data_IF_646162336832
#
_entry.id   IF_646162336832
#
_cell.length_a   1.000
_cell.length_b   1.000
_cell.length_c   1.000
_cell.angle_alpha   90.00
_cell.angle_beta   90.00
_cell.angle_gamma   90.00
#
_symmetry.space_group_name_H-M   'P 1'
#
loop_
_entity.id
_entity.type
_entity.pdbx_description
1 polymer ?
#
# COMPACT_ATOMS: atom_id res chain seq x y z
N UNK A 1 20.58 -11.73 -7.63
CA UNK A 1 19.14 -11.42 -7.46
C UNK A 1 18.19 -10.88 -8.23
N UNK A 2 17.52 -11.31 -9.25
CA UNK A 2 16.85 -10.86 -9.86
C UNK A 2 15.73 -9.95 -9.35
N UNK A 3 15.66 -10.40 -8.30
CA UNK A 3 14.58 -8.91 -7.37
C UNK A 3 14.97 -7.97 -6.46
N UNK A 4 16.74 -7.99 -6.76
CA UNK A 4 16.92 -7.11 -5.74
C UNK A 4 16.67 -5.34 -6.33
N UNK A 5 16.13 -5.28 -7.38
CA UNK A 5 16.49 -4.10 -8.11
C UNK A 5 14.81 -3.65 -7.84
N UNK A 6 13.64 -4.70 -7.97
CA UNK A 6 12.68 -4.92 -7.85
C UNK A 6 12.09 -3.69 -6.07
N UNK A 7 12.70 -5.01 -5.55
CA UNK A 7 12.84 -5.13 -3.61
C UNK A 7 13.26 -3.20 -3.00
N UNK A 8 14.45 -3.17 -4.11
CA UNK A 8 14.53 -1.95 -3.35
C UNK A 8 13.49 -0.72 -3.97
N UNK A 9 13.19 -0.49 -5.06
CA UNK A 9 12.10 0.22 -5.58
C UNK A 9 10.97 0.40 -4.69
N UNK A 10 10.80 -1.15 -4.04
CA UNK A 10 9.32 -0.83 -3.29
C UNK A 10 10.09 -0.63 -1.57
N UNK A 11 10.77 -0.95 -1.49
CA UNK A 11 11.77 -0.60 -0.38
C UNK A 11 11.81 0.75 -0.25
N UNK A 12 12.21 1.37 -1.15
CA UNK A 12 12.37 3.27 -1.25
C UNK A 12 10.69 3.62 -0.92
N UNK A 13 9.64 3.24 -1.53
CA UNK A 13 8.49 3.57 -1.53
C UNK A 13 7.79 3.55 0.18
N UNK A 14 7.95 2.37 0.90
CA UNK A 14 7.86 2.04 2.07
C UNK A 14 8.41 2.58 2.63
N UNK A 15 9.74 2.64 2.83
CA UNK A 15 10.68 3.64 3.49
C UNK A 15 10.23 4.92 3.57
N UNK A 16 9.70 5.79 2.74
CA UNK A 16 9.45 7.00 2.42
C UNK A 16 7.93 7.03 2.79
N UNK A 17 6.71 6.34 3.03
CA UNK A 17 5.64 6.14 3.32
C UNK A 17 5.57 5.64 4.83
N UNK A 18 6.97 4.93 5.50
CA UNK A 18 6.98 4.94 6.91
C UNK A 18 7.26 6.44 7.71
N UNK A 19 7.88 6.79 6.60
CA UNK A 19 8.51 7.92 7.68
C UNK A 19 7.43 9.12 7.36
N UNK A 20 6.62 9.35 6.62
CA UNK A 20 5.94 10.27 6.48
C UNK A 20 4.69 9.94 7.74
N UNK A 21 4.14 8.38 7.81
CA UNK A 21 2.95 7.63 8.85
C UNK A 21 3.69 8.22 9.94
N UNK A 22 4.83 8.29 10.39
CA UNK A 22 5.27 8.07 11.83
C UNK A 22 5.51 9.79 12.47
N UNK A 23 6.02 10.78 10.73
CA UNK A 23 5.94 12.09 11.56
C UNK A 23 4.72 12.82 11.68
N UNK A 24 3.40 12.09 10.63
CA UNK A 24 1.86 12.33 11.29
C UNK A 24 1.61 12.02 12.00
N UNK A 25 1.51 11.03 12.32
CA UNK A 25 1.00 10.17 13.95
C UNK A 25 2.52 9.63 14.77
N UNK A 26 2.89 10.06 15.54
CA UNK A 26 4.14 10.19 16.30
C UNK A 26 3.81 9.10 17.16
N UNK A 27 2.53 9.56 18.12
CA UNK A 27 2.35 8.50 19.07
C UNK A 27 1.53 7.15 18.98
N UNK A 28 1.07 6.81 17.36
CA UNK A 28 0.61 5.94 17.09
C UNK A 28 1.19 4.65 16.35
N UNK A 29 0.71 3.42 16.61
CA UNK A 29 1.61 2.30 16.50
C UNK A 29 1.14 2.28 14.73
N UNK A 30 2.33 2.06 13.76
CA UNK A 30 2.52 1.87 12.62
C UNK A 30 2.93 0.40 12.17
N UNK A 31 1.82 -0.50 12.19
CA UNK A 31 2.49 -1.87 11.89
C UNK A 31 2.42 -1.81 10.81
N UNK A 32 3.51 -3.24 10.28
CA UNK A 32 4.04 -3.08 8.49
C UNK A 32 3.79 -4.85 8.39
N UNK A 33 3.50 -5.22 7.18
CA UNK A 33 3.15 -5.90 6.46
C UNK A 33 2.23 -6.87 7.35
N UNK A 34 0.72 -6.22 7.69
CA UNK A 34 -0.06 -6.77 7.95
C UNK A 34 -1.10 -7.56 7.06
N UNK A 35 -0.97 -9.48 7.99
CA UNK A 35 -1.94 -10.10 7.15
C UNK A 35 -3.90 -9.49 7.37
N UNK A 36 -3.94 -9.53 6.60
CA UNK A 36 -5.73 -9.15 6.60
C UNK A 36 -6.06 -10.40 7.13
N UNK A 37 -6.94 -10.22 8.13
CA UNK A 37 -8.04 -11.40 9.05
C UNK A 37 -9.12 -11.84 8.11
N UNK A 38 -9.38 -13.17 7.66
CA UNK A 38 -10.53 -13.58 6.98
C UNK A 38 -10.13 -13.67 5.83
N UNK A 39 -8.98 -13.26 4.90
CA UNK A 39 -8.87 -12.96 3.83
C UNK A 39 -7.61 -14.06 3.38
N UNK A 40 -7.16 -14.33 2.44
CA UNK A 40 -6.89 -15.36 1.76
C UNK A 40 -5.27 -14.71 1.46
N UNK A 41 -4.56 -14.64 1.96
CA UNK A 41 -3.56 -14.00 1.74
C UNK A 41 -2.86 -12.44 1.36
N UNK A 42 -4.37 -11.98 1.66
CA UNK A 42 -3.90 -10.09 1.85
C UNK A 42 -2.89 -9.81 2.73
N UNK A 43 -2.13 -9.10 2.26
CA UNK A 43 -1.99 -8.25 3.34
C UNK A 43 -1.49 -6.68 3.39
N UNK A 44 -1.40 -5.94 4.34
CA UNK A 44 -1.40 -4.56 4.00
C UNK A 44 0.15 -3.66 4.38
N UNK A 45 0.45 -2.62 3.75
CA UNK A 45 1.77 -2.37 3.65
C UNK A 45 1.84 -1.85 5.06
N UNK A 46 1.11 -1.27 5.35
CA UNK A 46 0.80 -0.53 7.10
C UNK A 46 -0.64 -0.79 7.56
N UNK A 47 -0.88 -0.34 8.79
CA UNK A 47 -1.76 -0.59 9.54
C UNK A 47 -1.78 0.32 10.27
N UNK A 48 -2.52 1.31 10.72
CA UNK A 48 -2.26 2.31 12.09
C UNK A 48 -3.59 1.91 12.63
N UNK A 49 -3.98 0.94 13.45
CA UNK A 49 -4.69 0.43 14.59
C UNK A 49 -6.15 1.66 14.97
N UNK A 50 -4.60 2.63 15.73
CA UNK A 50 -5.44 3.79 16.66
C UNK A 50 -6.41 4.63 15.36
N UNK A 51 -6.52 4.57 14.33
CA UNK A 51 -6.82 5.28 13.27
C UNK A 51 -7.66 4.58 12.33
N UNK A 52 -7.75 3.38 12.60
CA UNK A 52 -8.58 2.39 11.69
C UNK A 52 -8.43 2.77 10.37
N UNK A 53 -6.98 2.90 9.95
CA UNK A 53 -6.60 2.94 8.47
C UNK A 53 -5.62 2.14 8.27
N UNK A 54 -5.53 1.64 6.51
CA UNK A 54 -5.32 0.66 5.57
C UNK A 54 -3.98 1.35 5.41
N UNK A 55 -2.74 1.24 4.69
CA UNK A 55 -2.15 2.23 3.74
C UNK A 55 -1.47 1.52 3.07
N UNK A 56 -1.35 1.68 1.65
CA UNK A 56 -0.93 0.87 0.48
C UNK A 56 -0.07 1.55 -0.40
N UNK A 57 1.26 1.54 -0.26
CA UNK A 57 2.51 2.14 -1.64
C UNK A 57 1.93 1.20 -2.92
N UNK A 58 1.42 2.44 -3.89
CA UNK A 58 1.33 1.69 -5.19
C UNK A 58 2.27 2.25 -6.17
N UNK A 59 3.30 1.35 -6.57
CA UNK A 59 4.17 1.72 -7.52
C UNK A 59 3.54 1.39 -8.69
N UNK A 60 4.68 1.69 -9.63
CA UNK A 60 3.90 1.77 -11.59
C UNK A 60 3.32 0.52 -12.00
N UNK A 61 3.54 -0.64 -11.31
CA UNK A 61 3.16 -2.01 -11.68
C UNK A 61 1.90 -1.83 -11.09
N UNK A 62 1.02 -1.04 -10.02
CA UNK A 62 -0.11 -1.38 -10.09
C UNK A 62 -1.23 -0.56 -10.60
N UNK A 63 -0.27 0.31 -11.60
CA UNK A 63 -1.34 1.31 -12.66
C UNK A 63 -1.07 0.98 -13.97
N UNK A 64 -0.27 0.00 -14.42
CA UNK A 64 0.20 -0.24 -15.76
C UNK A 64 0.82 -1.60 -15.80
N UNK A 65 0.38 -2.23 -16.67
CA UNK A 65 0.89 -3.77 -17.58
C UNK A 65 2.63 -3.33 -17.53
N UNK A 66 3.48 -3.96 -16.26
CA UNK A 66 4.93 -4.00 -16.76
C UNK A 66 5.62 -5.54 -16.61
N UNK A 67 5.73 -5.92 -18.04
CA UNK A 67 6.31 -6.78 -17.78
C UNK A 67 7.35 -7.92 -17.43
N UNK A 68 7.96 -6.90 -16.55
CA UNK A 68 9.49 -7.03 -16.28
C UNK A 68 8.54 -7.62 -14.04
N UNK A 69 7.84 -7.21 -13.58
CA UNK A 69 7.10 -7.17 -12.64
C UNK A 69 5.98 -8.68 -12.95
N UNK A 70 4.92 -8.57 -13.87
CA UNK A 70 4.01 -8.91 -14.27
C UNK A 70 3.85 -10.20 -15.08
N UNK A 71 5.47 -10.32 -16.02
CA UNK A 71 5.18 -11.58 -17.16
C UNK A 71 4.51 -11.63 -18.07
N UNK A 72 3.26 -11.64 -17.34
CA UNK A 72 1.89 -11.39 -18.29
C UNK A 72 0.54 -10.84 -18.07
N UNK A 73 -0.12 -10.32 -19.06
CA UNK A 73 -1.66 -9.54 -18.77
C UNK A 73 -2.03 -10.07 -17.74
N UNK A 74 -2.55 -11.75 -17.80
CA UNK A 74 -3.23 -12.23 -16.73
C UNK A 74 -2.93 -11.98 -15.16
N UNK A 75 -1.44 -12.04 -15.39
CA UNK A 75 -0.97 -11.63 -14.06
C UNK A 75 -1.00 -10.21 -13.22
N UNK A 76 -0.96 -9.50 -14.28
CA UNK A 76 -1.42 -7.93 -14.06
C UNK A 76 -2.85 -8.12 -13.37
N UNK A 77 -3.71 -8.20 -14.54
CA UNK A 77 -5.05 -8.58 -13.98
C UNK A 77 -5.57 -9.29 -12.43
N UNK A 78 -4.99 -10.18 -12.10
CA UNK A 78 -4.64 -10.66 -10.80
C UNK A 78 -4.67 -9.83 -9.86
N UNK A 79 -3.45 -8.79 -9.76
CA UNK A 79 -2.88 -7.79 -9.07
C UNK A 79 -3.79 -6.33 -8.88
N UNK A 80 -4.89 -6.53 -9.85
CA UNK A 80 -5.49 -5.57 -9.88
C UNK A 80 -6.67 -5.89 -9.25
N UNK A 81 -7.51 -6.92 -9.49
CA UNK A 81 -8.33 -7.97 -8.50
C UNK A 81 -7.67 -7.76 -6.75
N UNK A 82 -6.63 -8.34 -6.60
CA UNK A 82 -5.73 -8.35 -5.37
C UNK A 82 -6.29 -6.85 -4.89
N UNK A 83 -5.95 -5.49 -5.21
CA UNK A 83 -5.90 -4.12 -4.87
C UNK A 83 -7.63 -3.95 -4.70
N UNK A 84 -8.44 -4.49 -5.33
CA UNK A 84 -9.87 -4.14 -5.32
C UNK A 84 -10.51 -4.77 -3.89
N UNK A 85 -10.25 -6.46 -3.69
CA UNK A 85 -10.41 -7.12 -2.63
C UNK A 85 -9.74 -6.35 -1.38
N UNK A 86 -8.97 -5.98 -1.16
CA UNK A 86 -8.49 -5.12 -0.29
C UNK A 86 -9.71 -4.09 0.35
N UNK A 87 -9.66 -3.45 -0.63
CA UNK A 87 -10.77 -1.97 -0.54
C UNK A 87 -11.92 -2.56 0.20
N UNK A 88 -12.43 -4.00 -0.59
CA UNK A 88 -13.89 -4.40 -0.01
C UNK A 88 -13.55 -4.58 1.07
N UNK A 89 -12.53 -5.46 1.87
CA UNK A 89 -12.02 -5.51 2.30
C UNK A 89 -12.33 -4.62 3.88
N UNK A 90 -11.87 -3.54 3.25
CA UNK A 90 -11.83 -2.49 4.09
C UNK A 90 -13.01 -1.84 4.72
N UNK A 91 -13.92 -1.87 3.37
CA UNK A 91 -15.19 -1.27 3.24
C UNK A 91 -15.92 -2.07 4.44
N UNK A 92 -15.83 -3.58 4.24
CA UNK A 92 -16.26 -4.48 5.27
C UNK A 92 -16.04 -4.22 6.52
N UNK A 93 -14.96 -3.92 6.93
CA UNK A 93 -14.54 -4.23 8.34
C UNK A 93 -14.35 -1.98 8.88
N UNK A 94 -14.90 -1.49 8.35
CA UNK A 94 -15.01 -0.10 8.68
C UNK A 94 -13.62 0.20 8.67
N UNK A 95 -12.36 0.33 8.06
CA UNK A 95 -11.03 0.88 7.54
C UNK A 95 -10.91 1.53 6.90
N UNK A 96 -10.31 2.69 6.98
CA UNK A 96 -10.13 3.79 6.09
C UNK A 96 -9.08 2.98 5.24
N UNK A 97 -9.15 3.30 4.30
CA UNK A 97 -8.15 3.01 2.73
C UNK A 97 -7.58 3.82 2.53
N UNK A 98 -6.06 3.79 2.25
CA UNK A 98 -5.72 5.28 1.94
C UNK A 98 -4.49 4.22 0.85
N UNK A 99 -4.41 4.79 -0.40
CA UNK A 99 -3.51 4.50 -1.66
C UNK A 99 -2.21 6.05 -1.73
N UNK A 100 -0.93 5.30 -1.96
CA UNK A 100 -0.35 6.37 -1.90
C UNK A 100 0.74 6.09 -3.10
N UNK A 101 0.30 6.65 -4.32
CA UNK A 101 0.24 6.55 -5.73
C UNK A 101 2.34 7.14 -5.69
N UNK A 102 2.86 6.35 -6.39
CA UNK A 102 4.63 6.78 -6.80
C UNK A 102 4.66 8.11 -7.54
N UNK A 103 3.71 8.46 -8.23
CA UNK A 103 3.52 9.84 -8.86
C UNK A 103 3.47 10.92 -8.13
N UNK A 104 3.70 10.86 -7.01
CA UNK A 104 3.21 11.65 -5.73
C UNK A 104 4.11 12.05 -4.57
N UNK A 105 4.02 13.64 -4.27
CA UNK A 105 5.07 13.65 -3.57
C UNK A 105 4.70 13.94 -1.86
N UNK A 106 5.63 14.31 -1.17
CA UNK A 106 4.55 13.95 0.02
C UNK A 106 3.55 14.84 0.86
N UNK A 107 3.57 15.76 0.57
CA UNK A 107 2.57 16.45 0.20
C UNK A 107 0.89 16.37 -0.17
N UNK A 108 0.92 15.70 -1.72
CA UNK A 108 0.28 14.87 -1.76
C UNK A 108 -0.26 14.02 -1.26
N UNK A 109 0.83 12.78 -0.58
CA UNK A 109 0.22 11.72 0.02
C UNK A 109 0.22 12.18 1.94
N UNK A 110 0.69 13.43 2.50
CA UNK A 110 -0.33 13.55 3.28
C UNK A 110 -1.73 14.36 3.04
N UNK A 111 -1.90 14.88 2.10
CA UNK A 111 -3.52 15.21 2.03
C UNK A 111 -4.32 14.11 2.12
N UNK A 112 -3.61 12.81 1.72
CA UNK A 112 -4.70 11.32 1.29
C UNK A 112 -5.02 11.08 2.71
N UNK A 113 -3.48 11.23 3.17
CA UNK A 113 -3.65 10.51 4.59
C UNK A 113 -4.71 10.91 5.49
N UNK A 114 -4.52 12.54 5.93
CA UNK A 114 -4.54 13.55 6.74
C UNK A 114 -5.54 14.52 5.92
N UNK A 115 -6.59 14.52 5.08
CA UNK A 115 -7.16 15.73 5.12
C UNK A 115 -7.63 16.64 5.60
N UNK A 116 -7.25 18.07 5.36
CA UNK A 116 -7.76 19.19 6.61
C UNK A 116 -8.94 19.77 6.12
#
# INVERSE_FOLDING_TARGET
MPDDNDSRKRSTLHIRARALLRNLYPMDRVLEEVPLPGSSRLTADFFLPERMMLVECHGRQHYEFVKHFHGTRLKFLKSKANDNRKLEWCEINSIKYIELPYTENNNEWKHRIKPS
#
